data_IF_252505566914
#
_entry.id   IF_252505566914
#
_cell.length_a   1.000
_cell.length_b   1.000
_cell.length_c   1.000
_cell.angle_alpha   90.00
_cell.angle_beta   90.00
_cell.angle_gamma   90.00
#
_symmetry.space_group_name_H-M   'P 1'
#
loop_
_entity.id
_entity.type
_entity.pdbx_description
1 polymer ?
#
# COMPACT_ATOMS: atom_id res chain seq x y z
N UNK A 1 -26.25 -0.48 0.68
CA UNK A 1 -25.48 -1.41 1.38
C UNK A 1 -24.39 -1.25 0.99
N UNK A 2 -23.97 0.05 2.12
CA UNK A 2 -23.18 0.72 2.58
C UNK A 2 -22.00 0.06 3.23
N UNK A 3 -22.35 -0.45 4.36
CA UNK A 3 -21.60 -0.97 5.32
C UNK A 3 -21.75 -2.45 5.04
N UNK A 4 -20.67 -3.47 5.37
CA UNK A 4 -20.53 -4.78 5.77
C UNK A 4 -19.54 -5.28 6.50
N UNK A 5 -20.34 -6.06 7.45
CA UNK A 5 -19.04 -6.13 8.95
C UNK A 5 -19.10 -7.74 8.76
N UNK A 6 -18.05 -8.55 8.07
CA UNK A 6 -17.92 -10.27 8.25
C UNK A 6 -17.38 -10.46 9.90
N UNK A 7 -18.33 -10.45 10.55
CA UNK A 7 -18.11 -11.00 12.10
C UNK A 7 -18.28 -12.47 12.28
N UNK A 8 -19.50 -13.14 11.66
CA UNK A 8 -19.66 -14.73 11.72
C UNK A 8 -18.73 -15.53 11.70
N UNK A 9 -18.34 -16.30 13.09
CA UNK A 9 -17.59 -17.29 12.84
C UNK A 9 -18.09 -18.99 14.39
N UNK A 10 -16.70 -19.65 13.95
CA UNK A 10 -16.94 -20.87 14.83
C UNK A 10 -15.55 -21.12 15.60
N UNK A 11 -15.66 -22.31 16.00
CA UNK A 11 -14.43 -22.57 16.28
C UNK A 11 -14.49 -24.27 16.89
N UNK A 12 -13.20 -24.83 16.16
CA UNK A 12 -13.46 -26.82 16.30
C UNK A 12 -11.59 -26.59 16.37
N UNK A 13 -11.52 -26.25 17.58
CA UNK A 13 -9.98 -26.30 17.84
C UNK A 13 -9.35 -28.06 18.34
N UNK A 14 -8.51 -28.28 17.50
CA UNK A 14 -7.62 -29.60 17.89
C UNK A 14 -6.29 -29.12 16.94
N UNK A 15 -5.52 -30.07 18.02
CA UNK A 15 -3.83 -30.13 17.51
C UNK A 15 -4.23 -30.93 16.49
N UNK A 16 -3.00 -29.94 15.44
CA UNK A 16 -3.19 -30.85 13.85
C UNK A 16 -2.80 -31.92 13.46
N UNK A 17 -2.45 -32.99 13.93
CA UNK A 17 -2.72 -34.27 13.85
C UNK A 17 -3.77 -35.18 14.17
N UNK A 18 -4.57 -34.36 15.08
CA UNK A 18 -5.99 -35.01 15.71
C UNK A 18 -6.95 -33.78 14.93
N UNK A 19 -6.89 -33.04 14.08
CA UNK A 19 -7.55 -32.29 12.89
C UNK A 19 -8.36 -33.12 11.98
N UNK A 20 -10.05 -33.81 12.25
CA UNK A 20 -10.50 -34.63 10.96
C UNK A 20 -10.74 -33.08 10.19
N UNK A 21 -10.50 -33.77 8.44
CA UNK A 21 -11.39 -32.53 7.66
C UNK A 21 -12.21 -32.04 7.58
N UNK A 22 -13.45 -32.65 8.38
CA UNK A 22 -14.88 -31.78 8.51
C UNK A 22 -14.43 -30.43 9.37
N UNK A 23 -13.54 -30.44 10.41
CA UNK A 23 -13.36 -29.28 11.44
C UNK A 23 -12.66 -28.50 10.27
N UNK A 24 -11.83 -28.46 9.60
CA UNK A 24 -11.09 -27.40 8.86
C UNK A 24 -11.60 -27.16 7.74
N UNK A 25 -13.29 -28.25 7.19
CA UNK A 25 -13.75 -27.52 5.93
C UNK A 25 -14.74 -26.35 6.74
N UNK A 26 -15.65 -26.97 8.10
CA UNK A 26 -16.27 -26.18 8.38
C UNK A 26 -16.08 -24.92 9.44
N UNK A 27 -15.09 -24.62 9.40
CA UNK A 27 -14.29 -23.26 9.67
C UNK A 27 -13.83 -22.60 9.10
N UNK A 28 -13.23 -23.00 7.78
CA UNK A 28 -13.14 -22.54 6.37
C UNK A 28 -14.14 -22.02 6.13
N UNK A 29 -15.50 -22.51 5.72
CA UNK A 29 -16.60 -22.46 5.07
C UNK A 29 -17.22 -21.25 5.86
N UNK A 30 -17.09 -21.01 7.28
CA UNK A 30 -17.97 -19.93 7.29
C UNK A 30 -17.11 -18.81 7.75
N UNK A 31 -15.87 -18.79 7.88
CA UNK A 31 -15.33 -17.76 8.34
C UNK A 31 -14.71 -16.87 6.65
N UNK A 32 -14.46 -17.98 5.94
CA UNK A 32 -13.31 -17.40 4.45
C UNK A 32 -14.71 -17.37 3.86
N UNK A 33 -14.71 -18.68 3.23
CA UNK A 33 -16.06 -18.74 1.94
C UNK A 33 -17.35 -18.14 2.39
N UNK A 34 -17.58 -18.08 3.60
CA UNK A 34 -18.53 -17.15 4.69
C UNK A 34 -18.59 -15.56 4.30
N UNK A 35 -17.26 -14.83 4.31
CA UNK A 35 -16.80 -13.73 4.27
C UNK A 35 -17.07 -13.17 2.40
N UNK A 36 -16.29 -14.45 2.04
CA UNK A 36 -16.86 -13.96 0.36
C UNK A 36 -18.16 -14.01 -0.21
N UNK A 37 -18.89 -14.78 0.20
CA UNK A 37 -19.54 -15.22 -0.65
C UNK A 37 -21.62 -14.05 0.00
N UNK A 38 -21.03 -13.21 1.12
CA UNK A 38 -21.70 -12.34 1.96
C UNK A 38 -20.88 -11.18 1.05
N UNK A 39 -19.88 -10.73 0.88
CA UNK A 39 -18.86 -9.51 0.64
C UNK A 39 -18.90 -9.33 -0.95
N UNK A 40 -18.95 -10.68 -1.64
CA UNK A 40 -19.10 -10.18 -3.26
C UNK A 40 -20.44 -9.52 -4.16
N UNK A 41 -21.78 -9.85 -3.81
CA UNK A 41 -23.20 -9.03 -3.81
C UNK A 41 -22.81 -7.85 -3.53
N UNK A 42 -22.49 -7.54 -1.79
CA UNK A 42 -22.25 -6.15 -1.36
C UNK A 42 -21.41 -4.91 -1.97
N UNK A 43 -20.33 -5.84 -2.30
CA UNK A 43 -19.70 -5.11 -3.16
C UNK A 43 -19.85 -4.57 -4.50
N UNK A 44 -20.25 -5.12 -5.12
CA UNK A 44 -21.25 -4.64 -6.71
C UNK A 44 -22.16 -3.53 -6.42
N UNK A 45 -22.51 -3.90 -5.03
CA UNK A 45 -23.71 -2.31 -5.01
C UNK A 45 -22.53 -1.19 -4.54
N UNK A 46 -21.64 -1.54 -3.45
CA UNK A 46 -20.77 -0.08 -3.50
C UNK A 46 -20.25 0.31 -4.50
N UNK A 47 -19.79 -0.16 -5.26
CA UNK A 47 -18.98 -0.12 -6.73
C UNK A 47 -20.05 1.07 -7.60
N UNK A 48 -21.67 0.68 -7.45
CA UNK A 48 -22.10 1.28 -8.30
C UNK A 48 -22.50 2.36 -7.30
N UNK A 49 -22.79 2.64 -6.13
CA UNK A 49 -23.06 3.65 -5.09
C UNK A 49 -21.65 4.58 -5.18
N UNK A 50 -20.39 4.20 -5.53
CA UNK A 50 -19.38 4.71 -5.08
C UNK A 50 -19.24 4.99 -3.56
N UNK A 51 -19.58 4.37 -3.04
CA UNK A 51 -19.33 4.61 -1.56
C UNK A 51 -19.58 2.62 -1.07
N UNK A 52 -18.38 2.13 -0.03
CA UNK A 52 -18.44 1.09 0.78
C UNK A 52 -17.59 0.95 1.96
N UNK A 53 -18.08 0.76 2.78
CA UNK A 53 -17.09 0.10 4.01
C UNK A 53 -17.20 -1.73 4.14
N UNK A 54 -15.76 -2.14 4.56
CA UNK A 54 -16.28 -3.50 4.58
C UNK A 54 -15.30 -3.91 5.58
N UNK A 55 -15.95 -4.83 6.73
CA UNK A 55 -14.58 -4.87 7.60
C UNK A 55 -14.67 -6.32 7.74
N UNK A 56 -13.19 -7.16 7.81
CA UNK A 56 -13.11 -8.41 8.18
C UNK A 56 -12.72 -8.63 9.58
N UNK A 57 -13.45 -9.73 10.18
CA UNK A 57 -12.56 -9.86 11.73
C UNK A 57 -11.95 -11.38 11.75
N UNK A 58 -10.58 -10.35 11.75
CA UNK A 58 -9.30 -11.17 11.93
C UNK A 58 -9.30 -12.11 13.42
N UNK A 59 -7.69 -12.43 13.91
CA UNK A 59 -7.89 -12.70 15.06
C UNK A 59 -6.29 -12.36 15.47
N UNK A 60 -5.80 -12.39 16.62
CA UNK A 60 -4.26 -13.03 17.05
C UNK A 60 -3.61 -14.16 16.82
N UNK A 61 -4.56 -15.09 16.35
CA UNK A 61 -4.24 -16.61 16.01
C UNK A 61 -4.01 -16.61 14.83
N UNK A 62 -4.60 -15.88 14.05
CA UNK A 62 -4.74 -15.74 12.78
C UNK A 62 -3.58 -15.01 12.10
N UNK A 63 -3.18 -13.68 13.37
CA UNK A 63 -1.56 -13.20 13.12
C UNK A 63 -0.44 -13.74 13.36
N UNK A 64 -0.44 -14.16 14.31
CA UNK A 64 0.30 -14.85 14.94
C UNK A 64 0.49 -16.48 15.76
N UNK A 65 -0.40 -17.26 14.86
CA UNK A 65 -0.67 -18.83 15.47
C UNK A 65 -1.10 -18.57 16.93
N UNK A 66 -2.00 -19.93 17.11
CA UNK A 66 -1.86 -20.18 18.57
C UNK A 66 -2.38 -21.83 18.61
N UNK A 67 -1.81 -22.28 19.54
CA UNK A 67 -1.56 -23.96 19.54
C UNK A 67 -3.35 -24.53 19.47
N UNK A 68 -2.99 -25.85 18.45
CA UNK A 68 -4.44 -25.93 18.81
C UNK A 68 -5.48 -25.47 17.56
N UNK A 69 -5.20 -24.32 16.76
CA UNK A 69 -6.28 -23.40 15.68
C UNK A 69 -5.74 -23.59 14.54
N UNK A 70 -5.17 -24.58 13.80
CA UNK A 70 -4.54 -24.57 12.60
C UNK A 70 -5.35 -24.21 11.49
N UNK A 71 -6.96 -24.65 11.43
CA UNK A 71 -7.92 -24.27 10.92
C UNK A 71 -8.48 -22.78 10.60
N UNK A 72 -8.71 -22.60 12.51
CA UNK A 72 -9.47 -21.21 12.42
C UNK A 72 -8.15 -19.98 11.80
N UNK A 73 -6.68 -20.22 12.24
CA UNK A 73 -5.07 -19.49 12.22
C UNK A 73 -5.34 -18.75 10.74
N UNK A 74 -5.59 -20.28 9.91
CA UNK A 74 -5.96 -20.42 8.37
C UNK A 74 -6.23 -19.25 7.57
N UNK A 75 -7.70 -19.63 8.34
CA UNK A 75 -9.18 -18.95 7.70
C UNK A 75 -9.39 -17.50 8.14
N UNK A 76 -8.09 -17.02 9.44
CA UNK A 76 -8.89 -15.85 10.14
C UNK A 76 -7.90 -14.71 9.15
N UNK A 77 -6.60 -15.42 8.54
CA UNK A 77 -4.98 -15.36 8.20
C UNK A 77 -5.68 -14.79 6.14
N UNK A 78 -6.63 -15.78 5.96
CA UNK A 78 -7.31 -15.32 4.33
C UNK A 78 -8.25 -14.61 4.23
N UNK A 79 -8.08 -13.67 5.34
CA UNK A 79 -9.73 -13.09 5.67
C UNK A 79 -8.29 -12.09 5.49
N UNK A 80 -7.18 -11.73 6.41
CA UNK A 80 -5.83 -10.44 5.70
C UNK A 80 -6.13 -10.38 4.13
N UNK A 81 -5.74 -11.61 3.61
CA UNK A 81 -5.26 -11.65 1.99
C UNK A 81 -6.71 -11.15 1.08
N UNK A 82 -8.13 -11.57 1.78
CA UNK A 82 -8.95 -10.83 1.02
C UNK A 82 -9.01 -9.56 1.07
N UNK A 83 -8.38 -9.09 2.45
CA UNK A 83 -8.68 -7.19 2.79
C UNK A 83 -7.52 -6.69 1.45
N UNK A 84 -6.40 -7.30 1.35
CA UNK A 84 -5.32 -6.90 0.76
C UNK A 84 -5.70 -6.83 -0.70
N UNK A 85 -6.40 -7.63 -1.54
CA UNK A 85 -6.48 -7.53 -2.74
C UNK A 85 -7.75 -6.39 -2.68
N UNK A 86 -8.81 -6.74 -2.16
CA UNK A 86 -9.90 -5.72 -2.04
C UNK A 86 -9.98 -4.37 -1.87
N UNK A 87 -8.74 -3.77 -1.27
CA UNK A 87 -8.84 -2.66 -1.20
C UNK A 87 -8.53 -2.06 -2.19
N UNK A 88 -7.64 -2.65 -3.11
CA UNK A 88 -6.92 -2.28 -4.60
C UNK A 88 -8.22 -2.17 -5.40
N UNK A 89 -9.15 -3.15 -5.19
CA UNK A 89 -9.99 -3.37 -6.23
C UNK A 89 -11.22 -1.94 -6.21
N UNK A 90 -11.14 -1.99 -4.99
CA UNK A 90 -12.11 -0.98 -4.23
C UNK A 90 -11.99 0.45 -4.28
N UNK A 91 -10.65 1.23 -4.59
CA UNK A 91 -9.99 2.43 -4.12
C UNK A 91 -10.91 3.48 -4.98
N UNK A 92 -10.64 3.00 -6.62
CA UNK A 92 -11.43 4.11 -7.57
C UNK A 92 -12.85 4.37 -7.15
N UNK A 93 -13.41 3.41 -6.45
CA UNK A 93 -14.89 3.31 -5.93
C UNK A 93 -15.55 3.78 -5.09
N UNK A 94 -14.31 4.16 -3.89
CA UNK A 94 -14.63 4.59 -2.57
C UNK A 94 -15.14 3.67 -1.49
N UNK A 95 -14.44 2.62 -2.06
CA UNK A 95 -14.89 1.21 -0.88
C UNK A 95 -13.79 0.76 -0.56
N UNK A 96 -14.00 0.98 0.90
CA UNK A 96 -12.60 0.94 1.68
C UNK A 96 -13.36 -0.57 2.26
N UNK A 97 -11.81 -1.02 2.74
CA UNK A 97 -11.68 -2.59 3.30
C UNK A 97 -10.61 -2.77 4.44
N UNK A 98 -10.98 -2.43 5.90
CA UNK A 98 -10.15 -2.32 6.80
C UNK A 98 -10.12 -4.08 7.21
N UNK A 99 -9.37 -4.43 8.35
CA UNK A 99 -9.66 -5.68 9.22
C UNK A 99 -9.37 -5.28 10.61
N UNK A 100 -10.15 -6.40 11.31
CA UNK A 100 -9.79 -6.20 13.03
C UNK A 100 -9.93 -7.52 13.62
N UNK A 101 -8.89 -7.29 14.78
CA UNK A 101 -8.59 -8.28 15.60
C UNK A 101 -8.53 -8.09 16.77
N UNK A 102 -10.02 -8.27 17.17
CA UNK A 102 -10.63 -8.61 18.02
C UNK A 102 -10.22 -9.06 19.59
N UNK A 103 -10.16 -8.33 20.77
CA UNK A 103 -9.41 -8.70 22.16
C UNK A 103 -11.19 -8.86 22.84
N UNK A 104 -11.83 -9.80 23.34
CA UNK A 104 -13.17 -9.81 23.77
C UNK A 104 -13.39 -10.77 24.29
N UNK A 105 -14.31 -11.34 25.70
CA UNK A 105 -14.48 -12.50 26.07
C UNK A 105 -15.59 -13.26 25.36
N UNK A 106 -15.33 -14.36 25.57
CA UNK A 106 -16.55 -14.72 24.76
C UNK A 106 -17.57 -15.83 25.99
N UNK A 107 -18.77 -16.28 25.14
CA UNK A 107 -19.29 -17.16 26.36
C UNK A 107 -18.44 -18.42 27.06
N UNK A 108 -17.21 -18.78 25.96
CA UNK A 108 -16.52 -19.71 26.45
C UNK A 108 -15.62 -19.33 27.16
N UNK A 109 -15.02 -18.40 27.85
CA UNK A 109 -14.14 -17.55 28.87
C UNK A 109 -14.76 -17.36 30.25
N UNK A 110 -16.21 -17.10 30.14
CA UNK A 110 -16.79 -16.70 30.93
C UNK A 110 -16.73 -16.90 32.90
N UNK A 111 -16.76 -18.54 33.18
CA UNK A 111 -16.12 -18.97 34.08
C UNK A 111 -14.60 -18.96 34.50
N UNK A 112 -13.56 -18.45 33.21
CA UNK A 112 -12.58 -18.63 33.84
C UNK A 112 -11.58 -17.51 34.26
N UNK A 113 -12.26 -16.53 33.46
CA UNK A 113 -11.67 -14.68 34.13
C UNK A 113 -12.04 -14.27 35.01
N UNK A 114 -11.07 -13.29 36.00
CA UNK A 114 -11.63 -12.78 37.16
C UNK A 114 -12.52 -11.64 36.80
N UNK A 115 -13.48 -11.57 37.16
CA UNK A 115 -14.19 -10.09 37.05
C UNK A 115 -14.46 -9.00 37.03
N UNK A 116 -12.87 -8.41 37.18
CA UNK A 116 -12.70 -6.95 36.84
C UNK A 116 -11.66 -7.25 35.46
N UNK A 117 -11.48 -8.51 34.88
CA UNK A 117 -10.97 -8.83 33.44
C UNK A 117 -12.21 -9.11 32.39
N UNK A 118 -13.28 -9.11 32.77
CA UNK A 118 -14.32 -9.73 32.19
C UNK A 118 -15.17 -8.15 31.80
N UNK A 119 -15.22 -7.38 32.69
CA UNK A 119 -15.61 -6.59 32.43
C UNK A 119 -14.87 -5.48 31.56
N UNK A 120 -13.82 -5.72 31.21
CA UNK A 120 -12.71 -5.13 30.02
C UNK A 120 -12.62 -5.73 28.91
N UNK A 121 -13.29 -6.92 28.72
CA UNK A 121 -13.04 -7.62 27.45
C UNK A 121 -14.80 -7.79 27.09
N UNK A 122 -15.33 -6.74 27.76
CA UNK A 122 -16.55 -6.17 26.38
C UNK A 122 -16.30 -5.83 24.94
N UNK A 123 -17.33 -6.92 24.04
CA UNK A 123 -17.45 -6.14 23.01
C UNK A 123 -17.60 -4.62 22.45
N UNK A 124 -17.68 -3.76 23.50
CA UNK A 124 -17.96 -2.62 23.61
C UNK A 124 -16.85 -1.51 23.28
N UNK A 125 -15.93 -2.54 23.88
CA UNK A 125 -14.02 -2.01 23.75
C UNK A 125 -13.36 -1.80 22.10
N UNK A 126 -14.15 -2.74 21.18
CA UNK A 126 -14.45 -2.81 19.64
C UNK A 126 -15.10 -2.06 19.22
N UNK A 127 -16.11 -1.75 19.42
CA UNK A 127 -17.27 -0.87 18.82
C UNK A 127 -16.84 0.33 18.30
N UNK A 128 -16.13 1.26 19.01
CA UNK A 128 -15.90 2.46 18.46
C UNK A 128 -14.94 2.48 17.25
N UNK A 129 -14.01 1.25 17.22
CA UNK A 129 -13.18 1.47 16.16
C UNK A 129 -13.78 0.91 14.89
N UNK A 130 -14.12 0.01 14.81
CA UNK A 130 -15.59 -0.79 13.76
C UNK A 130 -16.33 0.69 13.46
N UNK A 131 -17.02 1.22 14.24
CA UNK A 131 -17.44 2.28 13.99
C UNK A 131 -17.09 3.02 13.02
N UNK A 132 -16.39 3.83 13.49
CA UNK A 132 -14.93 5.12 12.85
C UNK A 132 -14.33 4.04 11.40
N UNK A 133 -13.83 3.33 11.62
CA UNK A 133 -13.38 2.46 10.06
C UNK A 133 -14.69 2.14 9.20
N UNK A 134 -15.97 2.78 9.42
CA UNK A 134 -17.20 2.45 8.54
C UNK A 134 -17.67 3.43 8.21
N UNK A 135 -16.77 4.65 9.01
CA UNK A 135 -17.85 6.09 8.69
C UNK A 135 -17.06 6.82 7.29
N UNK A 136 -17.57 7.74 7.11
CA UNK A 136 -17.42 8.73 5.31
C UNK A 136 -15.98 9.00 5.95
N UNK A 137 -15.60 9.46 7.06
CA UNK A 137 -14.39 10.46 7.63
C UNK A 137 -13.30 9.66 7.84
N UNK A 138 -12.93 8.27 7.70
CA UNK A 138 -12.22 7.15 7.97
C UNK A 138 -11.24 7.32 6.75
N UNK A 139 -10.07 7.66 6.62
CA UNK A 139 -9.53 7.69 5.20
C UNK A 139 -8.98 6.69 5.16
N UNK A 140 -8.99 5.50 6.10
CA UNK A 140 -8.01 4.01 6.00
C UNK A 140 -8.76 3.52 5.07
N UNK A 141 -8.06 2.84 4.54
CA UNK A 141 -8.31 1.27 3.98
C UNK A 141 -6.83 0.68 3.50
N UNK A 142 -6.76 -1.00 4.11
CA UNK A 142 -5.72 -1.96 3.83
C UNK A 142 -5.59 -2.41 4.93
N UNK A 143 -5.89 -1.90 6.02
CA UNK A 143 -4.96 -1.71 7.49
C UNK A 143 -5.73 -2.87 8.04
N UNK A 144 -4.68 -3.23 9.22
CA UNK A 144 -5.10 -4.40 10.43
C UNK A 144 -5.07 -3.70 11.62
N UNK A 145 -5.78 -3.92 12.11
CA UNK A 145 -6.09 -3.17 13.90
C UNK A 145 -6.15 -4.17 15.11
N UNK A 146 -5.80 -4.40 16.25
CA UNK A 146 -6.03 -5.00 17.45
C UNK A 146 -6.68 -3.64 18.17
N UNK A 147 -7.53 -4.67 18.88
CA UNK A 147 -9.03 -3.29 19.74
C UNK A 147 -9.09 -4.39 20.62
N UNK A 148 -9.80 -3.52 21.96
CA UNK A 148 -10.31 -4.00 23.32
C UNK A 148 -9.60 -3.66 24.20
N UNK A 149 -10.24 -3.90 25.72
CA UNK A 149 -9.73 -3.82 26.93
C UNK A 149 -9.28 -2.03 27.09
N UNK A 150 -9.55 -1.08 25.47
CA UNK A 150 -9.23 0.25 25.40
C UNK A 150 -7.48 0.61 24.64
N UNK A 151 -7.51 -0.54 24.98
CA UNK A 151 -6.10 -0.88 24.01
C UNK A 151 -6.51 -0.89 22.08
N UNK A 152 -5.43 0.07 21.25
CA UNK A 152 -5.99 -0.29 20.06
C UNK A 152 -4.33 -0.06 19.30
N UNK A 153 -3.85 -1.04 18.56
CA UNK A 153 -2.89 -0.73 17.48
C UNK A 153 -2.94 -1.03 16.39
N UNK A 154 -2.48 -0.70 15.33
CA UNK A 154 -1.91 -1.17 13.78
C UNK A 154 -1.16 -2.48 13.79
N UNK A 155 -1.28 -3.52 13.12
CA UNK A 155 -0.85 -4.78 12.83
C UNK A 155 -0.50 -4.59 11.35
N UNK A 156 0.50 -5.07 10.76
CA UNK A 156 0.68 -4.82 9.60
C UNK A 156 1.65 -6.06 9.34
N UNK A 157 2.14 -6.08 7.49
CA UNK A 157 3.27 -6.89 6.88
C UNK A 157 4.84 -5.85 6.51
N UNK A 158 5.55 -6.30 6.70
CA UNK A 158 6.86 -5.24 6.51
C UNK A 158 7.38 -6.40 6.28
N UNK A 159 8.53 -5.61 5.19
CA UNK A 159 9.82 -6.50 4.96
C UNK A 159 10.75 -5.98 4.92
N UNK A 160 12.12 -5.99 5.49
CA UNK A 160 13.46 -5.64 6.18
C UNK A 160 13.84 -5.17 4.70
N UNK A 161 14.77 -4.16 4.53
CA UNK A 161 15.52 -3.81 3.44
C UNK A 161 16.27 -4.86 2.70
N UNK A 162 16.55 -6.02 3.36
CA UNK A 162 17.38 -7.12 2.57
C UNK A 162 18.81 -6.77 1.90
N UNK A 163 19.39 -7.53 0.91
CA UNK A 163 20.29 -7.56 0.99
C UNK A 163 20.80 -8.19 -0.66
N UNK A 164 21.73 -7.58 -1.48
CA UNK A 164 22.08 -8.10 -2.91
C UNK A 164 23.17 -8.87 -2.54
N UNK A 165 23.11 -10.30 -2.72
CA UNK A 165 24.53 -11.44 -3.26
C UNK A 165 25.04 -11.77 -3.94
N UNK A 166 24.51 -11.37 -5.37
CA UNK A 166 25.00 -11.12 -6.29
C UNK A 166 24.54 -10.05 -7.59
N UNK A 167 25.29 -9.99 -8.54
CA UNK A 167 24.80 -8.72 -9.91
C UNK A 167 23.67 -9.63 -10.51
N UNK A 168 23.32 -10.70 -10.50
CA UNK A 168 22.05 -11.63 -11.35
C UNK A 168 22.94 -12.59 -12.52
N UNK A 169 24.19 -12.47 -12.27
CA UNK A 169 24.92 -13.20 -13.51
C UNK A 169 25.40 -14.40 -12.74
N UNK A 170 25.75 -14.44 -11.33
CA UNK A 170 26.05 -15.28 -10.61
C UNK A 170 25.16 -15.94 -9.90
N UNK A 171 24.91 -17.40 -9.33
CA UNK A 171 23.99 -17.69 -9.04
C UNK A 171 24.18 -18.13 -7.08
N UNK A 172 24.01 -17.34 -6.11
CA UNK A 172 23.89 -17.00 -5.02
C UNK A 172 24.40 -18.84 -4.45
N UNK A 173 25.58 -19.44 -3.84
CA UNK A 173 25.61 -20.89 -3.21
C UNK A 173 24.74 -20.96 -1.58
N UNK A 174 24.26 -21.93 -1.05
CA UNK A 174 23.93 -21.69 0.44
C UNK A 174 24.44 -21.17 1.16
N UNK A 175 26.43 -21.22 0.99
CA UNK A 175 26.98 -20.75 2.19
C UNK A 175 27.12 -19.33 1.91
N UNK A 176 27.11 -18.81 0.44
CA UNK A 176 26.99 -17.01 0.80
C UNK A 176 25.78 -16.92 1.24
N UNK A 177 24.82 -17.60 1.01
CA UNK A 177 23.16 -17.16 1.48
C UNK A 177 23.61 -17.34 3.42
N UNK A 178 23.94 -17.97 3.92
CA UNK A 178 24.39 -18.62 5.14
C UNK A 178 25.21 -17.49 6.01
N UNK A 179 26.40 -17.04 5.56
CA UNK A 179 27.07 -15.99 5.48
C UNK A 179 26.85 -14.92 5.62
N UNK A 180 25.60 -14.42 4.58
CA UNK A 180 24.75 -13.49 4.88
C UNK A 180 23.94 -13.05 5.71
N UNK A 181 23.40 -14.40 6.42
CA UNK A 181 21.79 -14.30 6.99
C UNK A 181 21.64 -13.19 7.42
N UNK A 182 22.67 -12.83 8.95
CA UNK A 182 22.31 -11.59 9.42
C UNK A 182 21.57 -10.39 8.81
N UNK A 183 22.40 -10.08 7.50
CA UNK A 183 21.85 -9.35 6.56
C UNK A 183 20.46 -9.37 6.02
N UNK A 184 19.94 -10.44 5.69
CA UNK A 184 18.86 -11.05 5.64
C UNK A 184 17.67 -10.34 6.51
N UNK A 185 17.77 -11.19 7.38
CA UNK A 185 17.28 -11.31 8.89
C UNK A 185 16.99 -9.89 9.32
N UNK A 186 17.81 -8.54 8.68
CA UNK A 186 17.61 -7.13 9.49
C UNK A 186 16.29 -6.78 9.22
N UNK A 187 15.45 -6.19 10.54
CA UNK A 187 14.33 -5.13 10.26
C UNK A 187 14.75 -3.55 10.69
N UNK A 188 16.16 -3.56 11.55
CA UNK A 188 15.81 -1.92 11.19
C UNK A 188 16.19 -1.53 9.58
N UNK A 189 15.12 -0.46 9.27
CA UNK A 189 14.14 -0.27 7.90
C UNK A 189 13.27 -0.79 7.34
N UNK A 190 12.85 -1.61 8.54
CA UNK A 190 11.73 -2.33 7.46
C UNK A 190 10.28 -1.47 7.29
N UNK A 191 9.91 -1.61 6.47
CA UNK A 191 8.52 -0.70 5.68
C UNK A 191 7.37 -2.09 5.35
N UNK A 192 6.38 -1.12 5.08
CA UNK A 192 5.32 -1.81 4.55
C UNK A 192 5.25 -1.27 3.14
N UNK A 193 4.27 -2.37 2.59
CA UNK A 193 4.41 -1.95 1.06
C UNK A 193 2.65 -2.17 0.37
N UNK A 194 2.29 -1.28 0.45
CA UNK A 194 1.12 -0.77 -0.18
C UNK A 194 0.42 -2.07 -1.50
N UNK A 195 1.04 -2.66 -2.03
CA UNK A 195 0.89 -3.64 -3.11
C UNK A 195 1.92 -4.71 -3.42
N UNK A 196 1.91 -5.71 -4.47
CA UNK A 196 2.71 -6.54 -4.40
C UNK A 196 4.11 -5.76 -5.41
N UNK A 197 3.37 -5.20 -6.45
CA UNK A 197 4.27 -4.17 -7.51
C UNK A 197 5.50 -3.70 -6.76
N UNK A 198 5.17 -2.57 -5.64
CA UNK A 198 6.12 -1.74 -5.07
C UNK A 198 7.14 -2.88 -3.94
N UNK A 199 6.39 -4.37 -3.41
CA UNK A 199 7.39 -4.97 -2.92
C UNK A 199 7.94 -5.24 -3.95
N UNK A 200 7.83 -6.08 -4.64
CA UNK A 200 8.49 -6.76 -5.97
C UNK A 200 9.84 -5.58 -6.53
N UNK A 201 9.62 -4.43 -6.83
CA UNK A 201 10.22 -3.19 -6.90
C UNK A 201 11.68 -3.09 -6.46
N UNK A 202 11.92 -3.18 -5.22
CA UNK A 202 12.91 -3.39 -4.33
C UNK A 202 13.75 -4.64 -4.82
N UNK A 203 13.26 -5.86 -4.84
CA UNK A 203 13.98 -6.92 -5.27
C UNK A 203 15.13 -6.54 -6.39
N UNK A 204 13.73 -5.96 -7.69
CA UNK A 204 14.40 -5.81 -8.59
C UNK A 204 15.90 -4.49 -8.94
N UNK A 205 15.80 -3.78 -7.77
CA UNK A 205 16.63 -2.62 -8.10
C UNK A 205 17.52 -2.70 -6.56
N UNK A 206 17.42 -3.28 -5.77
CA UNK A 206 18.18 -3.48 -4.62
C UNK A 206 17.92 -3.07 -3.86
N UNK A 207 18.22 -2.81 -2.12
CA UNK A 207 17.79 -1.99 -1.29
C UNK A 207 18.01 -0.18 -1.65
N UNK A 208 17.35 0.52 -1.44
CA UNK A 208 17.90 2.00 -1.03
C UNK A 208 19.03 2.27 -0.46
N UNK A 209 19.96 2.79 -0.59
CA UNK A 209 20.61 3.20 0.27
C UNK A 209 20.11 3.54 1.55
N UNK A 210 20.81 3.41 2.41
CA UNK A 210 20.00 3.98 4.19
C UNK A 210 19.82 5.71 3.97
N UNK A 211 18.75 6.24 3.51
CA UNK A 211 17.82 7.28 3.76
C UNK A 211 18.15 7.66 4.96
N UNK A 212 19.06 8.59 5.55
CA UNK A 212 18.41 8.84 6.86
C UNK A 212 17.06 9.07 6.84
N UNK A 213 16.21 8.64 8.42
CA UNK A 213 15.07 8.70 8.75
C UNK A 213 14.14 9.51 8.35
N UNK A 214 13.05 9.06 7.28
CA UNK A 214 12.17 9.94 6.91
C UNK A 214 12.29 11.50 7.19
N UNK A 215 13.33 12.43 6.69
CA UNK A 215 13.30 13.42 6.28
C UNK A 215 11.75 14.64 6.72
N UNK A 216 11.38 14.35 7.98
CA UNK A 216 9.88 15.56 7.87
C UNK A 216 9.72 16.31 6.38
N UNK A 217 8.71 16.52 5.93
CA UNK A 217 8.53 16.84 5.03
C UNK A 217 9.46 18.44 4.51
N UNK A 218 10.37 18.70 3.75
CA UNK A 218 10.91 19.86 3.68
C UNK A 218 9.36 21.11 3.32
N UNK A 219 9.65 21.56 4.42
CA UNK A 219 8.87 22.94 4.36
C UNK A 219 9.44 23.57 2.84
N UNK A 220 8.26 23.68 2.14
CA UNK A 220 8.27 24.98 1.31
C UNK A 220 8.38 24.64 -0.01
N UNK A 221 8.80 23.39 -0.76
CA UNK A 221 8.64 23.02 -2.43
C UNK A 221 7.26 22.90 -3.01
N UNK A 222 6.57 24.18 -3.76
CA UNK A 222 5.92 24.07 -4.32
C UNK A 222 6.05 23.44 -5.77
N UNK A 223 5.00 22.97 -6.71
CA UNK A 223 5.07 22.87 -7.82
C UNK A 223 4.92 23.52 -9.01
N UNK A 224 4.89 24.83 -8.53
CA UNK A 224 5.76 26.44 -9.39
C UNK A 224 6.51 27.10 -9.16
N UNK A 225 7.39 26.43 -7.79
CA UNK A 225 8.79 26.95 -7.42
C UNK A 225 10.08 25.67 -8.46
N UNK A 226 9.32 24.79 -8.68
CA UNK A 226 9.73 23.70 -9.84
C UNK A 226 9.96 24.15 -11.36
N UNK A 227 8.76 24.56 -11.57
CA UNK A 227 8.86 25.14 -13.06
C UNK A 227 9.47 26.51 -13.07
N UNK A 228 9.72 27.42 -12.11
CA UNK A 228 10.72 28.33 -12.06
C UNK A 228 11.47 28.18 -12.21
N UNK A 229 12.24 27.21 -11.68
CA UNK A 229 13.87 26.78 -11.70
C UNK A 229 14.42 25.35 -12.89
N UNK A 230 13.27 25.34 -13.45
CA UNK A 230 13.28 24.34 -14.98
C UNK A 230 13.92 24.54 -15.76
N UNK A 231 14.12 25.84 -16.14
CA UNK A 231 15.01 26.31 -17.21
C UNK A 231 16.54 26.68 -16.83
N UNK A 232 16.92 26.44 -15.48
CA UNK A 232 18.10 26.69 -14.95
C UNK A 232 18.75 25.18 -14.62
N UNK A 233 17.99 24.24 -14.19
CA UNK A 233 18.41 23.01 -14.57
C UNK A 233 18.18 22.10 -15.90
N UNK A 234 18.23 22.87 -17.14
CA UNK A 234 18.42 22.43 -18.60
C UNK A 234 20.05 22.21 -18.87
N UNK A 235 20.47 21.41 -19.48
CA UNK A 235 21.70 21.13 -20.47
C UNK A 235 21.83 21.07 -21.36
N UNK A 236 21.74 22.75 -22.02
CA UNK A 236 21.79 23.09 -23.19
C UNK A 236 23.04 21.85 -24.24
N UNK A 237 24.22 21.59 -23.93
CA UNK A 237 25.25 20.82 -24.39
C UNK A 237 24.68 19.46 -24.65
N UNK A 238 23.60 18.66 -24.24
CA UNK A 238 22.63 17.50 -23.93
C UNK A 238 21.69 17.24 -25.12
N UNK A 239 21.27 19.40 -25.45
CA UNK A 239 19.97 19.69 -25.83
C UNK A 239 20.20 19.56 -27.43
N UNK A 240 21.26 19.30 -28.22
CA UNK A 240 21.89 19.11 -29.31
C UNK A 240 20.82 18.32 -30.30
N UNK A 241 20.42 18.97 -31.93
CA UNK A 241 19.59 18.19 -32.56
C UNK A 241 18.01 18.05 -31.79
N UNK A 242 17.12 18.48 -30.63
CA UNK A 242 16.22 17.83 -29.54
C UNK A 242 15.44 18.78 -30.22
N UNK A 243 14.21 18.41 -30.84
CA UNK A 243 13.17 19.43 -30.90
C UNK A 243 11.85 18.08 -30.07
N UNK A 244 11.76 19.05 -29.18
CA UNK A 244 10.16 18.26 -28.21
C UNK A 244 9.00 19.28 -27.34
N UNK A 245 8.24 19.25 -27.11
CA UNK A 245 7.60 19.72 -26.22
C UNK A 245 7.15 18.61 -25.24
N UNK A 246 7.32 19.28 -23.61
CA UNK A 246 7.24 18.48 -22.90
C UNK A 246 5.75 18.95 -22.41
N UNK A 247 4.90 18.44 -22.44
CA UNK A 247 3.25 18.87 -21.03
C UNK A 247 3.43 18.43 -20.10
N UNK A 248 3.08 19.31 -18.95
CA UNK A 248 2.83 18.72 -17.54
C UNK A 248 1.58 18.86 -16.87
N UNK A 249 0.74 18.04 -16.36
CA UNK A 249 -0.64 18.17 -15.80
C UNK A 249 -0.40 17.92 -15.05
N UNK A 250 -0.46 18.53 -14.19
CA UNK A 250 -0.63 18.13 -12.57
C UNK A 250 -1.58 18.40 -11.75
N UNK A 251 -1.99 17.23 -11.07
CA UNK A 251 -3.29 17.53 -10.48
C UNK A 251 -3.22 17.87 -8.67
N UNK A 252 -3.85 18.35 -8.04
CA UNK A 252 -3.99 18.96 -6.80
C UNK A 252 -4.06 20.28 -6.42
N UNK A 253 -4.17 20.70 -5.13
CA UNK A 253 -4.34 21.65 -5.08
C UNK A 253 -3.41 23.01 -4.65
N UNK A 254 -2.06 22.64 -5.03
CA UNK A 254 -0.74 23.12 -5.88
C UNK A 254 -0.63 22.48 -7.28
N UNK A 255 -1.48 22.14 -7.90
CA UNK A 255 -1.07 21.81 -9.33
C UNK A 255 -1.36 22.51 -10.24
N UNK A 256 -1.63 22.10 -11.44
CA UNK A 256 -1.38 23.28 -12.72
C UNK A 256 -0.53 22.70 -14.09
N UNK A 257 -1.01 23.30 -15.39
CA UNK A 257 -0.53 22.93 -16.80
C UNK A 257 0.90 23.82 -16.85
N UNK A 258 1.63 23.09 -17.38
CA UNK A 258 3.22 23.95 -17.94
C UNK A 258 3.54 23.46 -19.17
N UNK A 259 4.06 24.10 -20.09
CA UNK A 259 4.81 23.26 -20.80
C UNK A 259 6.29 23.41 -20.99
N UNK A 260 7.33 23.05 -21.50
CA UNK A 260 8.56 22.91 -21.34
C UNK A 260 8.17 22.57 -23.15
N UNK A 261 9.12 23.44 -23.67
CA UNK A 261 9.21 23.56 -25.13
C UNK A 261 11.13 23.23 -25.06
N UNK A 262 11.77 22.18 -25.93
CA UNK A 262 13.37 22.28 -26.42
C UNK A 262 13.10 22.50 -27.82
N UNK A 263 13.81 23.61 -28.12
CA UNK A 263 14.16 23.62 -29.28
C UNK A 263 15.93 24.25 -29.80
N UNK A 264 16.83 24.31 -30.79
CA UNK A 264 17.73 24.61 -31.08
C UNK A 264 18.71 25.21 -29.39
N UNK A 265 18.61 24.00 -28.92
CA UNK A 265 19.45 24.28 -27.39
C UNK A 265 19.25 24.79 -26.62
N UNK A 266 18.00 25.25 -26.58
CA UNK A 266 17.01 26.76 -25.47
C UNK A 266 15.82 25.61 -24.88
N UNK A 267 15.55 25.90 -23.65
CA UNK A 267 14.18 25.39 -22.70
C UNK A 267 13.89 26.59 -22.39
N UNK A 268 12.11 26.73 -22.93
CA UNK A 268 11.07 27.83 -22.45
C UNK A 268 9.94 27.23 -22.20
N UNK A 269 9.90 27.70 -20.93
CA UNK A 269 9.10 26.99 -19.41
C UNK A 269 7.53 27.96 -19.94
N UNK A 270 6.45 27.54 -20.30
CA UNK A 270 5.24 28.58 -20.24
C UNK A 270 4.17 27.71 -19.61
N UNK A 271 3.33 28.73 -18.23
CA UNK A 271 2.56 27.99 -17.77
C UNK A 271 1.31 27.95 -19.02
N UNK A 272 0.15 26.68 -18.46
CA UNK A 272 -0.74 26.71 -19.60
C UNK A 272 -0.25 25.60 -20.39
N UNK A 273 -1.66 25.26 -21.18
CA UNK A 273 -1.66 24.09 -22.32
C UNK A 273 -1.30 24.30 -23.41
N UNK A 274 -0.06 23.26 -24.16
CA UNK A 274 0.23 23.56 -25.28
C UNK A 274 -0.69 23.26 -26.24
N UNK A 275 -0.80 23.69 -27.57
CA UNK A 275 -2.01 23.22 -28.26
C UNK A 275 -1.29 21.76 -29.16
N UNK A 276 0.24 21.57 -29.34
CA UNK A 276 0.59 20.27 -29.61
C UNK A 276 1.72 19.84 -28.68
N UNK A 277 1.57 19.02 -27.69
CA UNK A 277 2.82 18.69 -27.02
C UNK A 277 3.18 17.34 -28.02
N UNK A 278 4.54 17.19 -27.62
CA UNK A 278 4.94 16.06 -28.10
C UNK A 278 4.61 14.77 -27.21
N UNK A 279 4.80 14.90 -25.92
CA UNK A 279 4.14 14.13 -24.70
C UNK A 279 3.70 14.68 -23.60
N UNK A 280 2.65 14.37 -23.06
CA UNK A 280 2.29 14.60 -21.75
C UNK A 280 2.39 13.64 -20.36
N UNK A 281 2.67 14.21 -19.40
CA UNK A 281 3.13 13.85 -18.22
C UNK A 281 2.13 14.36 -17.06
N UNK A 282 1.29 13.54 -16.28
CA UNK A 282 0.22 13.43 -15.64
C UNK A 282 0.45 12.81 -14.41
N UNK A 283 0.73 13.69 -13.17
CA UNK A 283 0.98 13.06 -11.91
C UNK A 283 0.34 13.80 -11.06
N UNK A 284 -0.20 13.36 -9.88
CA UNK A 284 0.13 14.24 -8.61
C UNK A 284 0.70 15.41 -8.12
N UNK A 285 0.34 16.73 -7.22
CA UNK A 285 1.56 17.65 -7.14
C UNK A 285 2.19 16.73 -6.45
N UNK A 286 1.88 16.49 -5.06
CA UNK A 286 2.75 15.38 -4.51
C UNK A 286 3.57 14.57 -5.18
N UNK A 287 3.61 13.86 -5.79
CA UNK A 287 4.07 12.64 -6.76
C UNK A 287 5.15 13.09 -7.41
N UNK A 288 4.91 14.16 -7.85
CA UNK A 288 5.29 15.11 -8.63
C UNK A 288 6.91 15.90 -8.30
N UNK A 289 6.69 16.32 -6.83
CA UNK A 289 7.36 17.20 -6.28
C UNK A 289 8.43 16.38 -5.85
N UNK A 290 7.72 14.69 -5.32
CA UNK A 290 8.65 13.85 -4.99
C UNK A 290 9.56 13.06 -5.91
N UNK A 291 9.23 13.39 -7.46
CA UNK A 291 10.06 12.76 -8.34
C UNK A 291 10.93 13.71 -8.39
N UNK A 292 10.71 15.18 -8.55
CA UNK A 292 12.08 15.91 -8.88
C UNK A 292 12.48 16.32 -7.75
N UNK A 293 12.60 15.99 -6.59
CA UNK A 293 13.61 15.86 -5.57
C UNK A 293 14.21 14.37 -5.35
N UNK A 294 13.69 13.45 -6.18
CA UNK A 294 14.72 12.18 -6.55
C UNK A 294 14.06 11.51 -5.15
N UNK A 295 12.90 11.21 -4.33
CA UNK A 295 12.31 10.69 -3.64
C UNK A 295 11.74 9.69 -4.18
N UNK A 296 11.11 9.48 -5.55
CA UNK A 296 10.42 9.09 -6.29
C UNK A 296 11.20 8.79 -7.95
N UNK A 297 11.31 7.68 -8.00
CA UNK A 297 12.00 6.90 -9.07
C UNK A 297 11.29 7.24 -10.27
N UNK A 298 11.96 7.70 -11.61
CA UNK A 298 10.62 7.62 -12.59
C UNK A 298 10.04 6.17 -12.79
N UNK A 299 11.15 5.33 -13.37
CA UNK A 299 10.50 4.27 -13.54
C UNK A 299 9.60 3.32 -12.66
N UNK A 300 9.69 3.77 -11.12
CA UNK A 300 8.88 2.99 -9.94
C UNK A 300 7.42 4.10 -10.44
N UNK A 301 7.45 5.17 -10.74
CA UNK A 301 6.01 5.71 -10.51
C UNK A 301 5.63 6.22 -11.67
N UNK A 302 6.51 5.34 -12.59
CA UNK A 302 5.62 4.89 -14.26
C UNK A 302 4.59 3.49 -14.18
N UNK A 303 5.18 2.75 -13.53
CA UNK A 303 4.77 1.19 -13.22
C UNK A 303 3.96 1.04 -12.11
N UNK A 304 4.08 1.79 -11.14
CA UNK A 304 2.72 2.24 -10.03
C UNK A 304 1.38 2.94 -10.66
N UNK A 305 1.49 3.71 -11.51
CA UNK A 305 0.59 4.27 -12.55
C UNK A 305 0.50 6.05 -11.80
N UNK A 306 1.16 6.01 -10.69
CA UNK A 306 1.39 7.78 -10.57
C UNK A 306 1.90 8.57 -11.51
N UNK A 307 2.74 7.94 -12.65
CA UNK A 307 3.50 8.87 -13.43
C UNK A 307 2.25 8.22 -14.66
N UNK A 308 2.09 8.94 -15.46
CA UNK A 308 1.10 8.80 -16.53
C UNK A 308 1.60 9.30 -17.88
N UNK A 309 2.18 8.60 -19.17
CA UNK A 309 2.68 9.27 -19.77
C UNK A 309 1.53 9.28 -21.28
N UNK A 310 1.34 10.42 -22.13
CA UNK A 310 0.68 10.20 -23.57
C UNK A 310 1.68 10.90 -25.08
N UNK A 311 1.39 10.47 -25.47
CA UNK A 311 2.38 10.50 -26.49
C UNK A 311 3.37 10.03 -27.22
N UNK A 312 4.72 10.79 -27.16
CA UNK A 312 5.75 9.84 -27.80
C UNK A 312 6.61 9.37 -26.50
N UNK A 313 6.65 8.35 -25.99
CA UNK A 313 6.98 7.71 -24.76
C UNK A 313 8.44 7.63 -24.78
N UNK A 314 9.07 7.52 -26.52
CA UNK A 314 10.81 7.08 -26.09
C UNK A 314 10.92 8.90 -26.00
N UNK A 315 10.34 9.69 -26.50
CA UNK A 315 10.95 11.31 -26.06
C UNK A 315 10.38 11.60 -24.95
N UNK A 316 9.71 11.01 -24.06
CA UNK A 316 9.30 11.27 -22.85
C UNK A 316 10.88 11.15 -21.94
N UNK A 317 11.40 10.13 -22.36
CA UNK A 317 13.01 9.75 -21.63
C UNK A 317 13.82 10.95 -21.91
N UNK A 318 14.15 11.41 -22.58
CA UNK A 318 14.80 12.74 -22.67
C UNK A 318 14.67 13.71 -21.41
N UNK A 319 13.65 14.03 -20.38
CA UNK A 319 13.53 14.81 -19.75
C UNK A 319 14.76 14.38 -18.71
N UNK A 320 15.68 12.91 -18.49
CA UNK A 320 16.27 12.70 -17.71
C UNK A 320 17.71 12.84 -18.01
N UNK A 321 17.93 13.21 -19.23
CA UNK A 321 19.07 13.65 -20.26
C UNK A 321 18.82 14.93 -20.06
N UNK A 322 18.30 15.51 -20.38
CA UNK A 322 17.60 17.40 -20.79
C UNK A 322 17.96 18.10 -19.81
N UNK A 323 17.19 17.40 -18.11
CA UNK A 323 17.02 17.94 -17.07
C UNK A 323 18.19 17.29 -15.69
N UNK A 324 18.92 18.12 -14.77
CA UNK A 324 19.67 17.97 -13.72
C UNK A 324 19.09 18.21 -12.51
N UNK A 325 18.07 17.50 -12.13
CA UNK A 325 17.13 17.92 -10.70
C UNK A 325 18.40 17.65 -9.37
#
# INVERSE_FOLDING_TARGET
VDILINNAGILRDKSFLKMDPPDWEAVKAVHLDGAFNVTRPAFRQMKENRYGRIIMTTSAAGLYGNFGQTNYSAAKMGLVGLMNTMKLEGEKYGVKVNTVAPIAATRLTEDILPPDLFEKLKPEFVAPLVLYLCSEQCPVSGAVYNAGMGYFNRAAVVSGPGVVLSDGSTVPTPETVAGRLPDILRMEGAREFFNATEALGVMLTGPEPPSAANPTPATGATVQSVFDRLPGSFQAEKAAGVDVVFQFRITGADGGDWSAAIKDAACLVTPGLHEKPTTTIKMSAEDFINLMSGKLPAMQAYTTGKLKIEGDLMKSQLIEKLFKF
#
